data_IF_461043857281
#
_entry.id   IF_461043857281
#
_cell.length_a   1.000
_cell.length_b   1.000
_cell.length_c   1.000
_cell.angle_alpha   90.00
_cell.angle_beta   90.00
_cell.angle_gamma   90.00
#
_symmetry.space_group_name_H-M   'P 1'
#
loop_
_entity.id
_entity.type
_entity.pdbx_description
1 polymer ?
#
# COMPACT_ATOMS: atom_id res chain seq x y z
N UNK A 1 -31.57 -0.75 -44.80
CA UNK A 1 -30.53 -1.28 -44.50
C UNK A 1 -30.08 -1.79 -43.35
N UNK A 2 -29.99 -3.26 -43.39
CA UNK A 2 -29.98 -4.20 -42.12
C UNK A 2 -28.34 -4.17 -42.13
N UNK A 3 -28.54 -3.50 -40.24
CA UNK A 3 -26.98 -4.37 -39.91
C UNK A 3 -26.13 -5.10 -39.98
N UNK A 4 -25.11 -5.40 -40.84
CA UNK A 4 -24.13 -6.36 -40.90
C UNK A 4 -23.75 -7.05 -39.76
N UNK A 5 -23.50 -8.46 -39.30
CA UNK A 5 -23.70 -9.47 -37.82
C UNK A 5 -22.24 -8.61 -38.15
N UNK A 6 -22.22 -8.81 -37.06
CA UNK A 6 -20.40 -7.80 -36.17
C UNK A 6 -19.58 -9.29 -36.45
N UNK A 7 -18.63 -8.59 -36.52
CA UNK A 7 -17.43 -9.14 -36.83
C UNK A 7 -16.77 -10.05 -35.43
N UNK A 8 -16.62 -11.44 -35.35
CA UNK A 8 -17.05 -12.55 -34.49
C UNK A 8 -15.71 -12.69 -33.90
N UNK A 9 -15.07 -11.37 -33.11
CA UNK A 9 -14.26 -10.69 -32.35
C UNK A 9 -14.98 -11.13 -30.79
N UNK A 10 -14.49 -11.84 -29.93
CA UNK A 10 -15.59 -11.45 -28.54
C UNK A 10 -15.18 -10.12 -27.68
N UNK A 11 -16.44 -10.26 -27.41
CA UNK A 11 -16.37 -8.90 -26.60
C UNK A 11 -15.10 -8.12 -26.20
N UNK A 12 -14.29 -7.04 -26.02
CA UNK A 12 -12.86 -7.08 -25.48
C UNK A 12 -12.19 -7.43 -24.74
N UNK A 13 -12.96 -7.42 -23.41
CA UNK A 13 -12.90 -7.76 -22.04
C UNK A 13 -12.54 -9.49 -21.77
N UNK A 14 -13.24 -10.04 -22.55
CA UNK A 14 -13.30 -11.32 -22.87
C UNK A 14 -11.48 -12.27 -23.63
N UNK A 15 -10.96 -11.37 -23.69
CA UNK A 15 -9.81 -11.66 -23.99
C UNK A 15 -8.79 -11.60 -22.83
N UNK A 16 -9.26 -10.97 -21.89
CA UNK A 16 -8.79 -10.68 -20.17
C UNK A 16 -7.65 -9.65 -19.88
N UNK A 17 -7.44 -9.53 -18.87
CA UNK A 17 -6.56 -8.16 -18.31
C UNK A 17 -5.26 -8.88 -18.24
N UNK A 18 -3.64 -8.56 -18.14
CA UNK A 18 -2.95 -8.55 -17.83
C UNK A 18 -2.42 -7.54 -16.87
N UNK A 19 -2.31 -8.49 -15.32
CA UNK A 19 -1.97 -7.72 -14.50
C UNK A 19 -0.63 -7.79 -14.39
N UNK A 20 0.19 -6.80 -13.95
CA UNK A 20 1.85 -6.54 -14.01
C UNK A 20 2.15 -6.13 -13.08
N UNK A 21 2.36 -7.51 -11.89
CA UNK A 21 2.62 -7.30 -10.73
C UNK A 21 4.19 -7.96 -10.01
N UNK A 22 4.90 -6.99 -10.93
CA UNK A 22 6.67 -7.36 -10.28
C UNK A 22 7.06 -6.93 -9.13
N UNK A 23 6.36 -5.66 -8.28
CA UNK A 23 6.86 -5.57 -7.14
C UNK A 23 6.27 -6.63 -6.11
N UNK A 24 5.84 -8.01 -6.51
CA UNK A 24 5.48 -9.28 -5.68
C UNK A 24 6.39 -10.23 -5.71
N UNK A 25 7.24 -9.67 -6.04
CA UNK A 25 8.90 -10.73 -6.79
C UNK A 25 10.27 -9.77 -5.88
N UNK A 26 9.72 -8.51 -5.32
CA UNK A 26 10.89 -8.10 -4.59
C UNK A 26 11.54 -8.58 -3.45
N UNK A 27 12.33 -8.53 -3.53
CA UNK A 27 13.20 -8.84 -1.92
C UNK A 27 12.02 -8.27 -0.43
N UNK A 28 12.08 -6.91 -0.65
CA UNK A 28 11.18 -6.05 0.34
C UNK A 28 9.68 -5.80 -0.78
N UNK A 29 8.59 -5.90 -0.99
CA UNK A 29 7.59 -5.56 -1.63
C UNK A 29 6.92 -4.39 -1.08
N UNK A 30 6.90 -4.22 0.08
CA UNK A 30 6.23 -3.19 1.03
C UNK A 30 4.91 -2.84 0.63
N UNK A 31 4.42 -2.07 0.88
CA UNK A 31 2.68 -1.75 0.75
C UNK A 31 2.30 -1.65 -0.73
N UNK A 32 3.32 -1.65 -1.57
CA UNK A 32 3.24 -1.71 -3.09
C UNK A 32 2.20 -3.36 -3.06
N UNK A 33 3.45 -4.15 -2.06
CA UNK A 33 3.52 -5.49 -2.57
C UNK A 33 1.95 -6.26 -1.78
N UNK A 34 2.26 -5.49 -0.42
CA UNK A 34 0.34 -5.77 -0.01
C UNK A 34 -0.76 -5.53 -0.40
N UNK A 35 -0.89 -4.07 -1.41
CA UNK A 35 -2.14 -3.52 -2.17
C UNK A 35 -1.99 -4.57 -3.20
N UNK A 36 -0.72 -5.37 -4.22
CA UNK A 36 -0.77 -5.63 -5.38
C UNK A 36 -1.08 -7.03 -5.15
N UNK A 37 -0.71 -8.06 -3.87
CA UNK A 37 -1.64 -8.81 -3.62
C UNK A 37 -2.96 -9.17 -3.16
N UNK A 38 -3.42 -8.22 -2.25
CA UNK A 38 -4.89 -8.54 -1.69
C UNK A 38 -5.55 -8.08 -3.24
N UNK A 39 -5.27 -7.30 -3.90
CA UNK A 39 -6.10 -6.60 -5.17
C UNK A 39 -6.26 -8.24 -6.12
N UNK A 40 -4.85 -8.94 -6.86
CA UNK A 40 -5.10 -10.05 -7.25
C UNK A 40 -6.38 -10.97 -6.24
N UNK A 41 -6.09 -10.93 -5.01
CA UNK A 41 -6.70 -12.02 -4.33
C UNK A 41 -8.24 -11.90 -4.23
N UNK A 42 -8.18 -10.56 -4.46
CA UNK A 42 -9.83 -10.32 -3.80
C UNK A 42 -10.57 -10.30 -5.93
N UNK A 43 -9.76 -9.70 -6.44
CA UNK A 43 -9.88 -10.29 -7.97
C UNK A 43 -10.32 -11.38 -8.29
N UNK A 44 -9.17 -12.65 -8.03
CA UNK A 44 -9.76 -14.19 -7.93
C UNK A 44 -10.55 -14.82 -6.98
N UNK A 45 -11.24 -13.90 -5.47
CA UNK A 45 -12.27 -14.61 -5.38
C UNK A 45 -13.85 -13.73 -5.50
N UNK A 46 -13.83 -13.07 -6.57
CA UNK A 46 -15.12 -12.60 -7.46
C UNK A 46 -16.04 -13.86 -7.74
N UNK A 47 -16.96 -13.84 -7.93
CA UNK A 47 -17.97 -15.20 -8.26
C UNK A 47 -17.74 -15.35 -9.85
N UNK A 48 -18.13 -16.24 -10.54
CA UNK A 48 -19.10 -16.48 -11.49
C UNK A 48 -18.61 -15.32 -12.67
N UNK A 49 -19.36 -14.13 -13.48
CA UNK A 49 -19.40 -13.45 -14.17
C UNK A 49 -18.86 -12.49 -14.13
N UNK A 50 -18.72 -12.18 -12.39
CA UNK A 50 -18.13 -10.94 -12.12
C UNK A 50 -16.85 -11.07 -12.24
N UNK A 51 -15.93 -12.18 -11.62
CA UNK A 51 -14.64 -12.76 -12.07
C UNK A 51 -13.72 -12.62 -13.19
N UNK A 52 -13.13 -11.44 -13.06
CA UNK A 52 -12.54 -11.21 -14.72
C UNK A 52 -11.56 -12.36 -15.32
N UNK A 53 -11.06 -12.05 -16.30
CA UNK A 53 -10.68 -13.21 -16.95
C UNK A 53 -8.69 -12.53 -17.14
N UNK A 54 -7.89 -12.76 -15.32
CA UNK A 54 -6.78 -12.11 -15.24
C UNK A 54 -5.71 -13.01 -15.82
N UNK A 55 -4.66 -12.58 -16.15
CA UNK A 55 -3.39 -13.02 -16.28
C UNK A 55 -1.96 -12.83 -15.75
N UNK A 56 -1.30 -13.06 -14.31
CA UNK A 56 -0.44 -12.02 -13.66
C UNK A 56 0.91 -12.09 -14.47
N UNK A 57 1.58 -10.87 -14.78
CA UNK A 57 2.96 -11.35 -15.18
C UNK A 57 4.26 -10.37 -14.02
N UNK A 58 4.92 -10.71 -14.44
CA UNK A 58 6.38 -10.87 -13.69
C UNK A 58 7.76 -10.86 -13.71
N UNK A 59 8.79 -10.43 -13.03
CA UNK A 59 9.80 -10.91 -13.81
C UNK A 59 10.58 -12.59 -12.96
N UNK A 60 11.48 -13.31 -13.78
CA UNK A 60 11.64 -14.29 -13.11
C UNK A 60 11.71 -14.71 -11.72
N UNK A 61 11.12 -15.74 -11.03
CA UNK A 61 11.23 -15.95 -9.48
C UNK A 61 12.84 -16.42 -9.20
N UNK A 62 13.28 -16.19 -7.94
CA UNK A 62 14.74 -16.38 -7.67
C UNK A 62 14.74 -16.93 -6.13
N UNK A 63 12.90 -16.89 -6.17
CA UNK A 63 12.96 -17.57 -4.58
C UNK A 63 11.82 -18.55 -4.58
N UNK A 64 12.03 -19.47 -3.27
CA UNK A 64 10.77 -20.65 -3.71
C UNK A 64 10.77 -20.96 -2.10
N UNK A 65 9.29 -20.73 -1.84
CA UNK A 65 8.22 -21.08 -3.07
C UNK A 65 7.69 -19.89 -3.63
N UNK A 66 7.74 -19.51 -4.98
CA UNK A 66 7.71 -18.50 -5.73
C UNK A 66 6.24 -17.34 -5.29
N UNK A 67 6.44 -16.59 -4.80
CA UNK A 67 5.84 -15.46 -4.13
C UNK A 67 4.33 -15.48 -4.84
N UNK A 68 3.98 -15.55 -6.17
CA UNK A 68 3.01 -15.77 -6.90
C UNK A 68 2.05 -16.97 -6.96
N UNK A 69 2.39 -17.88 -6.32
CA UNK A 69 2.00 -19.02 -6.68
C UNK A 69 0.65 -18.89 -5.40
N UNK A 70 -0.22 -19.51 -5.75
CA UNK A 70 -1.49 -19.85 -4.84
C UNK A 70 -2.41 -18.06 -5.31
N UNK A 71 -1.76 -17.31 -6.10
CA UNK A 71 -2.90 -15.97 -6.65
C UNK A 71 -4.04 -16.25 -7.29
N UNK A 72 -4.45 -17.19 -7.55
CA UNK A 72 -5.32 -17.58 -8.47
C UNK A 72 -5.76 -16.95 -10.00
N UNK A 73 -4.85 -16.91 -10.31
CA UNK A 73 -4.65 -16.66 -11.51
C UNK A 73 -3.60 -17.12 -12.29
N UNK A 74 -3.27 -17.19 -13.93
CA UNK A 74 -2.18 -17.74 -14.43
C UNK A 74 -0.96 -16.58 -14.38
N UNK A 75 0.08 -16.98 -14.16
CA UNK A 75 1.56 -16.44 -14.55
C UNK A 75 2.53 -16.60 -15.42
N UNK A 76 2.32 -15.46 -16.24
CA UNK A 76 3.64 -15.26 -17.53
C UNK A 76 4.81 -14.92 -16.71
N UNK A 77 6.02 -15.58 -16.53
CA UNK A 77 7.31 -14.45 -16.23
C UNK A 77 8.32 -14.42 -17.46
N UNK A 78 8.89 -13.57 -16.99
CA UNK A 78 9.57 -12.60 -18.30
C UNK A 78 11.07 -13.47 -18.19
N UNK A 79 11.89 -13.38 -19.21
CA UNK A 79 12.83 -13.75 -19.14
C UNK A 79 13.88 -13.28 -18.29
N UNK A 80 13.77 -11.98 -18.16
CA UNK A 80 14.91 -11.37 -17.32
C UNK A 80 14.50 -11.43 -16.15
N UNK A 81 15.55 -10.60 -15.30
CA UNK A 81 15.56 -10.86 -13.73
C UNK A 81 14.58 -9.19 -13.44
N UNK A 82 14.02 -8.85 -12.42
CA UNK A 82 13.53 -7.85 -11.83
C UNK A 82 14.26 -6.41 -12.43
N UNK A 83 15.33 -6.19 -11.60
CA UNK A 83 16.26 -4.85 -12.27
C UNK A 83 16.50 -4.54 -13.62
N UNK A 84 16.82 -5.64 -14.31
CA UNK A 84 17.02 -5.99 -15.80
C UNK A 84 15.42 -5.32 -16.26
N UNK A 85 14.46 -6.23 -16.37
CA UNK A 85 12.89 -6.00 -17.00
C UNK A 85 13.10 -4.67 -16.51
N UNK A 86 12.39 -4.12 -15.32
CA UNK A 86 12.05 -2.48 -15.04
C UNK A 86 13.24 -1.62 -16.34
N UNK A 87 14.63 -1.63 -15.71
CA UNK A 87 14.95 -0.98 -16.48
C UNK A 87 14.57 -1.01 -18.47
N UNK A 88 15.00 -2.04 -18.68
CA UNK A 88 14.43 -2.41 -20.18
C UNK A 88 12.60 -1.66 -20.35
N UNK A 89 11.89 -1.75 -19.64
CA UNK A 89 11.30 -0.74 -19.79
C UNK A 89 10.84 0.63 -19.64
N UNK A 90 11.79 1.11 -18.94
CA UNK A 90 12.34 3.11 -18.92
C UNK A 90 12.79 2.28 -20.20
N UNK A 91 13.82 2.02 -21.33
CA UNK A 91 13.57 2.15 -22.39
C UNK A 91 13.06 1.79 -23.39
N UNK A 92 11.42 1.68 -23.00
CA UNK A 92 10.57 1.21 -23.66
C UNK A 92 10.26 0.00 -24.47
N UNK A 93 11.97 -1.14 -24.33
CA UNK A 93 11.82 -2.59 -24.43
C UNK A 93 10.98 -3.72 -23.89
N UNK A 94 10.93 -4.67 -24.28
CA UNK A 94 10.13 -6.02 -23.76
C UNK A 94 8.50 -5.48 -23.20
N UNK A 95 7.95 -5.09 -24.13
CA UNK A 95 6.46 -5.22 -25.25
C UNK A 95 5.51 -6.37 -24.26
N UNK A 96 4.68 -6.35 -23.73
CA UNK A 96 3.51 -7.18 -23.26
C UNK A 96 2.31 -7.17 -23.70
N UNK A 97 1.52 -7.95 -22.97
CA UNK A 97 -0.01 -7.99 -22.80
C UNK A 97 -0.42 -8.04 -24.76
N UNK A 98 -0.17 -8.60 -25.82
CA UNK A 98 -0.51 -8.50 -26.98
C UNK A 98 -1.36 -9.58 -27.40
N UNK A 99 -1.73 -9.93 -25.77
CA UNK A 99 -3.24 -10.94 -26.30
C UNK A 99 -4.03 -10.50 -25.17
N UNK A 100 -4.16 -9.35 -24.46
CA UNK A 100 -4.69 -8.68 -23.25
C UNK A 100 -5.55 -7.66 -24.00
N UNK A 101 -6.88 -7.30 -23.85
CA UNK A 101 -7.56 -6.55 -23.44
C UNK A 101 -6.87 -5.15 -23.28
N UNK A 102 -6.41 -5.28 -22.26
CA UNK A 102 -5.68 -4.19 -21.47
C UNK A 102 -4.61 -4.77 -20.38
N UNK A 103 -3.76 -3.79 -20.12
CA UNK A 103 -2.33 -4.06 -19.33
C UNK A 103 -2.71 -3.39 -18.14
N UNK A 104 -2.74 -3.46 -17.05
CA UNK A 104 -2.79 -3.25 -15.78
C UNK A 104 -1.03 -3.11 -14.88
N UNK A 105 -0.63 -1.96 -15.04
CA UNK A 105 0.40 -1.83 -13.79
C UNK A 105 0.16 -1.82 -12.47
N UNK A 106 0.49 -2.39 -11.36
CA UNK A 106 -0.13 -2.22 -10.14
C UNK A 106 1.09 -0.85 -9.36
N UNK A 107 2.23 -0.64 -9.95
CA UNK A 107 3.21 0.49 -9.49
C UNK A 107 3.29 1.75 -11.15
N UNK A 108 4.19 2.24 -10.67
CA UNK A 108 5.13 3.16 -11.54
C UNK A 108 6.23 2.17 -12.51
N UNK A 109 6.18 1.08 -12.04
CA UNK A 109 6.87 0.13 -13.09
C UNK A 109 5.93 -0.74 -14.06
N UNK A 110 5.46 0.19 -14.89
CA UNK A 110 5.01 -0.04 -16.15
C UNK A 110 5.20 -0.59 -17.46
N UNK A 111 5.26 -1.93 -18.06
CA UNK A 111 6.02 -1.92 -19.38
C UNK A 111 5.33 -1.16 -20.57
N UNK A 112 6.15 -1.04 -21.68
CA UNK A 112 5.90 -0.74 -23.22
C UNK A 112 4.24 -1.80 -22.87
N UNK A 113 3.51 -1.40 -24.04
CA UNK A 113 2.34 -2.28 -24.30
C UNK A 113 1.34 -1.92 -25.90
N UNK A 114 0.91 -2.32 -26.65
CA UNK A 114 0.18 -1.99 -27.95
C UNK A 114 -1.16 -2.19 -27.21
N UNK A 115 -1.50 -2.18 -26.45
CA UNK A 115 -3.33 -2.40 -25.85
C UNK A 115 -3.47 -1.31 -24.61
N UNK A 116 -4.54 -0.53 -24.27
CA UNK A 116 -4.71 0.07 -23.08
C UNK A 116 -4.09 0.10 -22.24
N UNK A 117 -3.12 0.63 -21.50
CA UNK A 117 -2.09 0.42 -20.24
C UNK A 117 -3.29 1.50 -18.97
N UNK A 118 -3.39 0.88 -18.08
CA UNK A 118 -3.76 1.71 -16.87
C UNK A 118 -2.38 1.54 -15.92
N UNK A 119 -2.47 2.21 -15.07
CA UNK A 119 -1.50 2.22 -14.17
C UNK A 119 -1.46 2.88 -13.21
N UNK A 120 -1.46 2.40 -11.61
CA UNK A 120 -1.43 2.75 -9.95
C UNK A 120 -0.36 3.58 -9.97
N UNK A 121 -0.66 4.74 -9.03
CA UNK A 121 0.02 5.71 -8.90
C UNK A 121 -0.09 5.87 -7.47
N UNK A 122 0.75 5.33 -6.66
CA UNK A 122 0.23 5.10 -4.88
C UNK A 122 0.52 6.14 -4.36
N UNK A 123 1.74 7.44 -4.41
CA UNK A 123 1.96 8.57 -3.90
C UNK A 123 2.66 9.42 -4.89
N UNK A 124 3.06 10.59 -4.99
CA UNK A 124 4.20 11.45 -5.24
C UNK A 124 4.88 12.01 -4.22
N UNK A 125 4.55 11.07 -3.32
CA UNK A 125 6.29 11.48 -1.70
C UNK A 125 7.47 12.21 -2.17
N UNK A 126 7.79 11.33 -3.30
CA UNK A 126 9.24 12.01 -3.94
C UNK A 126 9.62 13.25 -4.59
N UNK A 127 8.08 13.80 -4.42
CA UNK A 127 7.87 15.42 -4.74
C UNK A 127 7.38 16.25 -3.55
N UNK A 128 6.67 15.64 -2.93
CA UNK A 128 6.54 16.47 -1.72
C UNK A 128 7.45 16.69 -0.36
N UNK A 129 8.63 15.46 0.18
CA UNK A 129 9.55 14.95 0.47
C UNK A 129 10.57 15.05 -0.21
N UNK A 130 11.61 15.30 -0.77
CA UNK A 130 12.42 14.91 -1.38
C UNK A 130 13.49 14.80 -0.88
N UNK A 131 13.59 15.00 -0.26
CA UNK A 131 14.57 14.97 1.03
C UNK A 131 14.80 13.55 1.91
N UNK A 132 13.67 13.17 1.58
CA UNK A 132 13.53 11.47 2.17
C UNK A 132 13.78 11.02 1.00
N UNK A 133 14.18 10.57 -0.22
CA UNK A 133 14.65 10.11 -0.71
C UNK A 133 15.74 10.13 -1.86
N UNK A 134 16.64 8.84 -2.05
CA UNK A 134 18.12 9.17 -2.72
C UNK A 134 17.81 9.54 -3.76
N UNK A 135 18.98 10.48 -4.54
CA UNK A 135 18.31 11.19 -6.57
C UNK A 135 18.37 10.38 -7.38
N UNK A 136 18.88 9.11 -7.40
CA UNK A 136 18.68 8.47 -8.42
C UNK A 136 16.98 7.72 -7.81
N UNK A 137 16.86 7.36 -7.03
CA UNK A 137 15.28 7.04 -6.65
C UNK A 137 14.38 7.87 -7.11
N UNK A 138 14.38 9.47 -6.90
CA UNK A 138 13.89 10.48 -7.33
C UNK A 138 13.64 10.40 -8.95
N UNK A 139 14.74 10.63 -9.28
CA UNK A 139 14.93 10.89 -10.79
C UNK A 139 14.01 9.69 -11.88
N UNK A 140 14.22 8.00 -11.06
CA UNK A 140 13.16 7.19 -11.62
C UNK A 140 11.77 6.89 -11.27
N UNK A 141 11.78 7.86 -10.17
CA UNK A 141 10.31 8.14 -9.81
C UNK A 141 9.19 8.75 -11.19
N UNK A 142 10.16 9.85 -11.38
CA UNK A 142 9.63 11.19 -11.76
C UNK A 142 10.05 10.73 -13.41
N UNK A 143 10.80 9.95 -13.80
CA UNK A 143 10.89 9.49 -15.54
C UNK A 143 9.56 8.27 -15.35
N UNK A 144 9.28 7.72 -14.81
CA UNK A 144 8.53 6.93 -14.42
C UNK A 144 7.07 7.04 -14.53
N UNK A 145 6.74 8.40 -13.74
CA UNK A 145 5.09 9.04 -13.52
C UNK A 145 5.38 9.71 -14.94
N UNK A 146 6.35 10.53 -15.38
CA UNK A 146 6.26 11.31 -16.85
C UNK A 146 5.91 10.33 -17.85
N UNK A 147 6.29 8.91 -17.80
CA UNK A 147 5.86 8.07 -18.97
C UNK A 147 4.44 7.45 -18.91
N UNK A 148 4.67 7.10 -17.47
CA UNK A 148 3.06 7.39 -17.03
C UNK A 148 1.63 7.95 -17.67
N UNK A 149 2.08 9.14 -17.11
CA UNK A 149 0.96 10.26 -17.58
C UNK A 149 0.93 10.65 -19.29
N UNK A 150 1.84 10.11 -19.84
CA UNK A 150 1.82 9.85 -21.44
C UNK A 150 1.22 8.78 -22.28
N UNK A 151 1.09 7.79 -21.80
CA UNK A 151 1.14 6.32 -22.41
C UNK A 151 -0.45 5.85 -21.71
N UNK A 152 -0.77 5.80 -20.34
CA UNK A 152 -1.36 5.17 -19.59
C UNK A 152 -3.14 6.17 -20.05
N UNK A 153 -3.74 5.13 -20.75
CA UNK A 153 -5.13 5.63 -20.54
C UNK A 153 -5.86 5.91 -19.41
N UNK A 154 -5.71 5.22 -18.01
CA UNK A 154 -5.96 5.82 -16.86
C UNK A 154 -4.92 5.80 -15.75
N UNK A 155 -4.85 6.45 -14.97
CA UNK A 155 -4.06 6.71 -14.02
C UNK A 155 -5.07 6.36 -13.08
N UNK A 156 -4.58 5.13 -11.88
CA UNK A 156 -5.44 4.80 -10.77
C UNK A 156 -4.79 5.35 -9.57
N UNK A 157 -5.37 6.15 -8.49
CA UNK A 157 -4.90 6.78 -7.50
C UNK A 157 -5.57 5.92 -6.17
N UNK A 158 -5.12 5.72 -5.08
CA UNK A 158 -5.51 5.52 -3.49
C UNK A 158 -6.41 6.28 -2.97
N UNK A 159 -6.56 7.48 -3.12
CA UNK A 159 -6.91 8.51 -2.28
C UNK A 159 -7.21 9.96 -3.50
N UNK A 160 -8.28 11.04 -2.96
CA UNK A 160 -8.29 11.99 -3.53
C UNK A 160 -7.35 13.13 -3.26
N UNK A 161 -6.79 12.74 -2.27
CA UNK A 161 -5.53 13.75 -2.08
C UNK A 161 -4.32 13.54 -2.95
N UNK A 162 -3.86 11.97 -3.20
CA UNK A 162 -2.94 11.75 -4.37
C UNK A 162 -3.82 11.90 -5.77
N UNK A 163 -4.99 12.22 -6.36
CA UNK A 163 -5.75 12.65 -7.68
C UNK A 163 -5.00 14.06 -7.32
N UNK A 164 -5.74 14.93 -6.14
CA UNK A 164 -5.28 16.04 -6.80
C UNK A 164 -3.55 16.77 -6.77
N UNK A 165 -2.78 15.91 -6.03
CA UNK A 165 -1.14 16.36 -6.33
C UNK A 165 -0.98 15.57 -7.86
N UNK A 166 -1.58 14.78 -8.50
CA UNK A 166 -1.45 14.34 -9.73
C UNK A 166 -1.96 15.19 -10.96
N UNK A 167 -2.95 16.06 -10.29
CA UNK A 167 -3.48 17.22 -11.06
C UNK A 167 -2.90 18.63 -11.04
N UNK A 168 -1.85 18.70 -9.64
CA UNK A 168 -0.79 19.79 -9.49
C UNK A 168 0.98 19.32 -10.25
N UNK A 169 0.52 18.08 -10.72
CA UNK A 169 1.89 18.05 -11.19
C UNK A 169 2.30 18.82 -12.28
N UNK A 170 1.77 19.41 -12.94
CA UNK A 170 1.91 19.58 -14.54
C UNK A 170 2.14 18.87 -15.28
N UNK A 171 1.68 17.47 -15.50
CA UNK A 171 2.02 16.31 -16.44
C UNK A 171 0.70 16.36 -17.55
N UNK A 172 -0.15 17.39 -17.39
CA UNK A 172 -0.94 17.40 -18.55
C UNK A 172 -2.23 16.15 -18.56
N UNK A 173 -2.31 15.30 -17.56
CA UNK A 173 -3.29 14.14 -17.62
C UNK A 173 -4.52 15.27 -16.81
N UNK A 174 -5.80 14.69 -17.96
CA UNK A 174 -7.06 14.84 -17.44
C UNK A 174 -7.86 14.33 -16.09
N UNK A 175 -8.98 15.05 -16.02
CA UNK A 175 -10.06 14.35 -14.84
C UNK A 175 -9.98 13.32 -15.23
N UNK A 176 -10.94 12.94 -16.66
CA UNK A 176 -11.04 11.57 -17.38
C UNK A 176 -10.01 10.43 -17.37
N UNK A 177 -8.86 10.76 -16.96
CA UNK A 177 -8.04 10.03 -17.06
C UNK A 177 -7.22 9.43 -15.17
N UNK A 178 -7.93 9.97 -14.45
CA UNK A 178 -7.91 9.93 -13.33
C UNK A 178 -8.65 9.02 -12.44
N UNK A 179 -8.56 7.73 -11.88
CA UNK A 179 -9.84 7.28 -11.33
C UNK A 179 -8.96 7.00 -9.46
N UNK A 180 -9.90 7.71 -8.53
CA UNK A 180 -9.85 7.29 -7.64
C UNK A 180 -10.65 5.67 -6.89
N UNK A 181 -9.74 4.87 -6.73
CA UNK A 181 -10.03 3.13 -6.36
C UNK A 181 -9.23 3.36 -4.53
N UNK A 182 -10.36 3.71 -3.79
CA UNK A 182 -9.34 3.39 -2.05
C UNK A 182 -8.84 1.76 -2.34
N UNK A 183 -8.07 1.72 -1.32
CA UNK A 183 -7.35 0.15 -0.67
C UNK A 183 -8.26 -0.36 0.36
N UNK A 184 -8.71 -1.33 0.49
CA UNK A 184 -9.52 -2.02 1.19
C UNK A 184 -8.02 -2.79 2.58
N UNK A 185 -9.23 -2.46 3.90
CA UNK A 185 -8.28 -2.88 5.13
C UNK A 185 -8.40 -4.39 5.72
N UNK A 186 -9.26 -5.03 4.89
CA UNK A 186 -9.77 -6.49 5.23
C UNK A 186 -8.64 -7.50 4.78
N UNK A 187 -7.30 -7.78 4.37
CA UNK A 187 -6.16 -8.38 4.07
C UNK A 187 -5.71 -9.18 5.18
N UNK A 188 -5.59 -8.29 6.18
CA UNK A 188 -5.00 -8.93 7.67
C UNK A 188 -5.49 -10.19 8.00
N UNK A 189 -4.27 -11.19 7.87
CA UNK A 189 -4.67 -12.69 8.36
C UNK A 189 -5.26 -12.90 9.78
N UNK A 190 -5.62 -13.98 9.67
CA UNK A 190 -6.22 -14.11 11.13
C UNK A 190 -5.42 -14.41 12.36
N UNK A 191 -5.94 -13.39 13.38
CA UNK A 191 -4.53 -13.39 14.50
C UNK A 191 -4.06 -15.02 14.86
N UNK A 192 -2.57 -15.14 15.49
CA UNK A 192 -1.80 -15.94 15.79
C UNK A 192 -1.92 -15.94 16.89
N UNK A 193 -2.39 -16.13 18.29
CA UNK A 193 -2.21 -15.72 19.49
C UNK A 193 -1.24 -16.18 19.94
N UNK A 194 -0.75 -17.53 19.46
CA UNK A 194 0.47 -18.30 20.31
C UNK A 194 1.64 -17.93 19.61
N UNK A 195 1.97 -17.61 18.66
CA UNK A 195 3.09 -17.05 17.73
C UNK A 195 3.21 -15.21 18.08
N UNK A 196 2.07 -15.07 18.38
CA UNK A 196 2.30 -13.51 18.75
C UNK A 196 2.88 -13.30 20.02
N UNK A 197 2.53 -14.21 21.32
CA UNK A 197 2.64 -14.43 22.89
C UNK A 197 4.51 -14.37 22.50
N UNK A 198 4.69 -15.66 21.85
CA UNK A 198 6.61 -15.92 21.61
C UNK A 198 7.32 -15.02 21.14
N UNK A 199 6.34 -14.29 20.08
CA UNK A 199 6.94 -12.95 19.55
C UNK A 199 7.17 -11.92 20.65
N UNK A 200 6.04 -11.43 21.40
CA UNK A 200 5.92 -10.48 22.47
C UNK A 200 7.16 -10.98 23.29
N UNK A 201 7.49 -12.28 23.93
CA UNK A 201 8.00 -12.59 25.00
C UNK A 201 9.47 -12.67 24.62
N UNK A 202 9.82 -13.20 23.29
CA UNK A 202 11.44 -12.58 22.79
C UNK A 202 11.73 -11.07 22.67
N UNK A 203 11.01 -10.18 22.25
CA UNK A 203 11.25 -8.60 22.22
C UNK A 203 11.09 -8.30 23.90
N UNK A 204 10.91 -9.21 25.20
CA UNK A 204 10.84 -8.95 26.46
C UNK A 204 9.51 -8.11 26.40
N UNK A 205 8.76 -8.04 25.88
CA UNK A 205 7.07 -7.44 25.87
C UNK A 205 6.28 -8.28 27.03
N UNK A 206 6.33 -8.12 27.80
CA UNK A 206 5.32 -8.73 28.96
C UNK A 206 3.82 -8.13 29.13
N UNK A 207 3.53 -6.86 28.58
CA UNK A 207 1.94 -6.05 28.78
C UNK A 207 2.07 -5.23 27.85
N UNK A 208 1.07 -4.38 28.45
CA UNK A 208 0.50 -3.12 26.86
C UNK A 208 1.69 -2.56 25.99
N UNK A 209 1.67 -2.25 25.10
CA UNK A 209 2.83 -1.46 24.18
C UNK A 209 2.08 -0.48 23.22
N UNK A 210 3.40 0.45 22.74
CA UNK A 210 2.43 1.13 21.66
C UNK A 210 3.32 0.48 20.06
N UNK A 211 2.36 0.77 19.45
CA UNK A 211 2.91 0.23 17.89
C UNK A 211 3.11 0.87 16.72
N UNK A 212 4.00 0.89 16.33
CA UNK A 212 4.36 1.42 15.10
C UNK A 212 5.00 0.30 14.03
N UNK A 213 4.48 0.21 12.69
CA UNK A 213 4.28 -0.20 11.61
C UNK A 213 5.05 0.58 10.28
N UNK A 214 6.09 -0.28 9.62
CA UNK A 214 6.32 0.05 8.07
C UNK A 214 7.75 0.17 8.04
N UNK A 215 8.30 -0.28 6.64
CA UNK A 215 9.59 -0.16 6.54
C UNK A 215 10.26 0.99 6.77
N UNK A 216 11.23 0.76 7.49
CA UNK A 216 12.27 1.92 8.16
C UNK A 216 13.40 2.78 7.27
N UNK A 217 12.06 3.69 6.80
CA UNK A 217 12.61 5.04 5.87
C UNK A 217 12.55 6.10 6.15
N UNK A 218 13.11 7.31 5.87
CA UNK A 218 12.65 8.26 6.41
C UNK A 218 12.01 9.09 6.31
N UNK A 219 10.46 8.69 5.04
CA UNK A 219 9.28 9.33 5.10
C UNK A 219 8.45 8.96 6.24
N UNK A 220 9.16 7.60 6.70
CA UNK A 220 7.97 7.36 7.70
C UNK A 220 8.00 8.05 8.72
N UNK A 221 8.86 8.67 9.02
CA UNK A 221 9.39 9.96 10.45
C UNK A 221 9.89 8.63 11.45
N UNK A 222 9.98 7.86 11.42
CA UNK A 222 10.66 6.97 12.83
C UNK A 222 11.17 7.80 13.52
N UNK A 223 12.21 8.90 13.55
CA UNK A 223 12.98 9.45 14.28
C UNK A 223 12.43 10.53 15.07
N UNK A 224 11.76 11.31 14.53
CA UNK A 224 10.74 11.76 15.19
C UNK A 224 9.58 11.08 16.27
N UNK A 225 9.16 9.84 15.34
CA UNK A 225 8.42 9.29 16.80
C UNK A 225 8.69 9.31 17.54
N UNK A 226 9.53 8.52 18.07
CA UNK A 226 11.32 8.24 18.59
C UNK A 226 11.57 9.20 19.54
N UNK A 227 11.90 10.52 19.25
CA UNK A 227 11.81 11.81 20.21
C UNK A 227 10.68 12.01 20.67
N UNK A 228 9.31 12.12 20.13
CA UNK A 228 8.33 12.27 20.91
C UNK A 228 7.74 11.13 21.73
N UNK A 229 8.35 9.87 21.76
CA UNK A 229 8.12 8.61 22.68
C UNK A 229 9.22 8.95 24.12
N UNK A 230 10.16 9.31 23.54
CA UNK A 230 11.02 9.86 24.84
C UNK A 230 10.81 11.00 25.45
N UNK A 231 9.87 11.72 25.17
CA UNK A 231 8.88 12.44 26.04
C UNK A 231 8.08 11.90 26.47
N UNK A 232 6.90 11.80 25.58
CA UNK A 232 5.55 11.23 26.18
C UNK A 232 6.03 9.30 27.56
N UNK A 233 7.10 9.09 27.65
CA UNK A 233 7.27 7.71 28.19
C UNK A 233 7.21 8.13 29.40
N UNK A 234 7.78 8.93 30.08
CA UNK A 234 7.75 9.18 31.49
C UNK A 234 6.21 9.63 32.02
N UNK A 235 5.73 10.47 30.99
CA UNK A 235 4.74 11.03 31.34
C UNK A 235 3.32 10.05 31.17
N UNK A 236 3.80 8.81 30.69
CA UNK A 236 2.64 7.56 31.23
C UNK A 236 2.62 7.08 32.57
N UNK A 237 1.60 6.36 32.91
CA UNK A 237 1.28 6.00 34.08
C UNK A 237 2.08 4.91 34.14
N UNK A 238 2.91 4.33 33.41
CA UNK A 238 3.17 2.57 33.80
C UNK A 238 4.19 3.13 31.95
N UNK A 239 5.71 2.78 31.81
CA UNK A 239 6.10 3.26 30.65
C UNK A 239 5.81 1.62 29.14
N UNK A 240 5.09 2.00 28.56
CA UNK A 240 4.54 1.32 27.62
C UNK A 240 6.09 1.04 26.89
N UNK A 241 6.58 -0.18 26.16
CA UNK A 241 7.00 0.00 25.26
C UNK A 241 6.57 0.43 23.80
N UNK A 242 7.89 0.83 23.08
CA UNK A 242 7.00 1.28 21.71
C UNK A 242 7.73 0.00 20.67
N UNK A 243 6.74 -1.04 20.43
CA UNK A 243 7.19 -2.13 19.40
C UNK A 243 7.46 -1.57 17.84
N UNK A 244 8.51 -1.63 16.78
CA UNK A 244 8.21 -1.34 15.87
C UNK A 244 8.86 -2.50 15.00
N UNK A 245 7.68 -2.54 14.30
CA UNK A 245 7.64 -3.64 13.45
C UNK A 245 7.60 -3.30 11.75
N UNK A 246 8.75 -3.96 10.65
CA UNK A 246 9.01 -3.74 9.44
C UNK A 246 10.58 -3.80 9.61
N UNK A 247 10.81 -3.83 7.52
CA UNK A 247 11.83 -4.21 7.50
C UNK A 247 12.92 -2.86 7.92
N UNK A 248 14.55 -2.89 7.93
CA UNK A 248 15.38 -2.21 7.21
C UNK A 248 15.31 -1.58 5.99
N UNK A 249 15.26 -0.21 5.95
CA UNK A 249 14.79 0.26 4.47
C UNK A 249 16.03 1.02 4.25
N UNK A 250 15.81 2.22 3.33
CA UNK A 250 17.28 3.45 2.88
C UNK A 250 17.25 4.51 4.31
N UNK A 251 18.13 4.82 4.53
CA UNK A 251 18.53 6.01 4.90
C UNK A 251 18.36 5.95 6.23
N UNK A 252 18.42 5.01 6.90
CA UNK A 252 18.64 4.79 8.48
C UNK A 252 19.97 4.38 8.92
N UNK A 253 20.16 5.31 10.13
CA UNK A 253 20.90 4.87 10.60
C UNK A 253 20.86 3.48 11.42
N UNK A 254 21.88 1.99 11.54
CA UNK A 254 22.20 1.57 12.40
C UNK A 254 22.30 1.56 13.70
N UNK A 255 21.61 2.75 14.14
CA UNK A 255 22.02 2.78 15.54
C UNK A 255 21.02 1.95 16.48
N UNK A 256 21.23 1.53 17.43
CA UNK A 256 20.69 0.97 18.29
C UNK A 256 19.39 1.41 18.51
N UNK A 257 18.42 0.93 19.07
CA UNK A 257 17.17 1.41 19.41
C UNK A 257 17.20 2.49 20.56
N UNK A 258 16.42 3.63 20.75
CA UNK A 258 15.99 4.24 22.12
C UNK A 258 15.75 3.99 23.14
N UNK A 259 16.26 4.04 24.49
CA UNK A 259 15.48 3.58 25.09
C UNK A 259 14.17 3.29 25.18
N UNK A 260 13.16 1.71 25.84
CA UNK A 260 11.79 1.60 25.02
C UNK A 260 11.49 1.46 24.40
N UNK A 261 12.19 1.61 23.36
CA UNK A 261 12.02 1.22 21.67
C UNK A 261 12.46 -0.09 20.91
N UNK A 262 11.64 -1.29 20.80
CA UNK A 262 11.93 -2.31 20.66
C UNK A 262 11.40 -2.87 18.79
N UNK A 263 13.10 -3.29 18.50
CA UNK A 263 12.69 -3.38 16.92
C UNK A 263 12.18 -4.85 16.40
N UNK A 264 10.87 -5.27 16.15
CA UNK A 264 10.62 -6.74 16.03
C UNK A 264 11.21 -6.87 14.67
N UNK A 265 11.54 -6.18 13.75
CA UNK A 265 11.84 -6.52 12.60
C UNK A 265 10.50 -7.10 11.44
N UNK A 266 10.93 -7.59 10.72
CA UNK A 266 9.75 -8.20 9.69
C UNK A 266 9.24 -9.68 10.59
N UNK A 267 7.95 -9.35 10.68
CA UNK A 267 7.08 -10.71 11.76
C UNK A 267 6.06 -11.81 10.22
N UNK A 268 5.89 -12.63 10.47
CA UNK A 268 4.83 -13.01 9.96
C UNK A 268 3.15 -12.49 9.94
N UNK A 269 2.36 -12.44 9.07
CA UNK A 269 0.90 -11.88 9.14
C UNK A 269 0.12 -12.04 9.99
N UNK A 270 0.19 -13.43 10.49
CA UNK A 270 -0.36 -13.80 11.71
C UNK A 270 -0.20 -13.02 13.45
N UNK A 271 1.02 -12.90 13.75
CA UNK A 271 1.59 -11.95 14.26
C UNK A 271 1.10 -10.63 14.18
N UNK A 272 1.58 -9.83 13.18
CA UNK A 272 1.23 -8.73 12.96
C UNK A 272 -0.52 -8.21 13.42
N UNK A 273 -1.21 -9.52 12.89
CA UNK A 273 -2.96 -9.01 12.96
C UNK A 273 -2.48 -9.13 14.53
N UNK A 274 -2.05 -9.96 15.58
CA UNK A 274 -2.09 -10.27 16.82
C UNK A 274 -1.36 -9.01 17.44
N UNK A 275 -0.60 -8.14 16.91
CA UNK A 275 0.33 -7.24 17.44
C UNK A 275 -0.61 -5.92 16.95
N UNK A 276 -1.43 -5.92 15.91
CA UNK A 276 -2.19 -5.05 15.85
C UNK A 276 -3.28 -4.80 16.83
N UNK A 277 -3.95 -5.93 17.37
CA UNK A 277 -5.28 -6.41 18.15
C UNK A 277 -4.70 -5.85 19.48
N UNK A 278 -3.71 -6.24 20.31
CA UNK A 278 -3.19 -5.98 21.25
C UNK A 278 -2.26 -4.72 21.84
N UNK A 279 -1.87 -3.99 20.78
CA UNK A 279 -1.27 -2.56 21.03
C UNK A 279 -2.51 -1.55 21.70
N UNK A 280 -1.44 -1.13 22.75
CA UNK A 280 -2.57 0.13 23.59
C UNK A 280 -3.09 1.06 22.38
N UNK A 281 -2.39 1.51 21.46
CA UNK A 281 -2.02 2.49 20.42
C UNK A 281 -1.55 2.30 18.96
N UNK A 282 -1.72 2.47 18.07
CA UNK A 282 -1.18 2.10 17.19
C UNK A 282 -0.33 3.78 16.46
N UNK A 283 0.96 4.53 16.52
CA UNK A 283 1.45 5.73 15.99
C UNK A 283 2.11 5.44 14.99
N UNK A 284 1.64 6.33 14.03
CA UNK A 284 1.59 6.12 12.19
C UNK A 284 1.73 7.99 12.02
N UNK A 285 2.93 8.62 12.24
CA UNK A 285 3.22 9.45 12.02
C UNK A 285 4.31 10.14 10.73
N UNK A 286 3.88 9.38 9.39
CA UNK A 286 4.61 9.31 8.05
C UNK A 286 4.52 10.91 7.61
N UNK A 287 5.63 11.43 7.21
CA UNK A 287 5.44 12.62 6.41
C UNK A 287 4.34 12.76 5.26
N UNK A 288 4.47 12.12 4.51
CA UNK A 288 3.17 12.04 3.51
C UNK A 288 3.04 10.38 3.21
N UNK A 289 2.34 10.32 2.87
CA UNK A 289 1.32 8.78 2.37
C UNK A 289 0.41 9.15 1.32
N UNK A 290 0.10 8.26 0.61
CA UNK A 290 -1.05 7.89 -0.81
C UNK A 290 -2.05 7.79 -0.02
N UNK A 291 -1.94 6.66 0.93
CA UNK A 291 -3.31 6.27 1.28
C UNK A 291 -2.82 5.95 3.14
N UNK A 292 -1.86 4.87 3.33
CA UNK A 292 -1.72 4.35 4.64
C UNK A 292 -2.18 3.17 5.55
N UNK A 293 -2.02 2.61 4.75
CA UNK A 293 -2.73 0.81 4.93
C UNK A 293 -2.62 0.35 6.32
N UNK A 294 -1.37 1.09 7.32
CA UNK A 294 -0.98 0.87 8.62
C UNK A 294 -2.19 1.19 9.41
N UNK A 295 -2.60 2.52 9.08
CA UNK A 295 -3.60 3.22 9.76
C UNK A 295 -5.39 2.71 9.89
N UNK A 296 -5.54 1.82 8.70
CA UNK A 296 -6.61 1.01 8.10
C UNK A 296 -6.62 -0.35 8.88
N UNK A 297 -5.65 -0.86 9.15
CA UNK A 297 -5.04 -2.07 9.50
C UNK A 297 -5.35 -2.54 10.89
N UNK A 298 -5.03 -0.81 11.52
CA UNK A 298 -5.10 -0.61 13.28
C UNK A 298 -6.81 -0.49 13.08
N UNK A 299 -7.13 -0.01 12.73
CA UNK A 299 -8.60 0.19 12.72
C UNK A 299 -9.79 -1.00 12.43
N UNK A 300 -9.12 -1.81 11.88
CA UNK A 300 -9.68 -3.14 10.93
C UNK A 300 -9.70 -3.72 12.28
N UNK A 301 -8.20 -3.85 13.20
CA UNK A 301 -8.14 -4.57 14.23
C UNK A 301 -8.73 -4.00 16.15
N UNK A 302 -9.43 -3.01 15.40
CA UNK A 302 -10.19 -2.38 16.76
C UNK A 302 -9.00 -1.47 17.74
N UNK A 303 -8.22 -0.93 17.02
CA UNK A 303 -6.93 0.00 18.07
C UNK A 303 -6.55 1.40 17.75
N UNK A 304 -6.77 1.78 18.40
CA UNK A 304 -6.83 3.44 18.35
C UNK A 304 -5.79 4.05 17.77
N UNK A 305 -5.49 4.53 16.71
CA UNK A 305 -4.81 4.86 15.94
C UNK A 305 -3.87 6.83 16.81
N UNK A 306 -3.22 7.20 16.83
CA UNK A 306 -2.09 8.24 16.81
C UNK A 306 -1.72 8.61 15.41
N UNK A 307 -2.13 9.39 14.21
CA UNK A 307 -1.36 9.38 12.87
C UNK A 307 -1.51 10.53 12.84
N UNK A 308 -0.43 11.15 11.62
CA UNK A 308 -0.43 12.39 10.90
C UNK A 308 -1.57 11.91 10.21
N UNK A 309 -2.22 13.52 9.24
CA UNK A 309 -3.18 13.52 8.37
C UNK A 309 -2.93 12.85 7.25
N UNK A 310 -3.32 11.31 6.79
CA UNK A 310 -3.34 10.73 5.80
C UNK A 310 -4.54 10.53 5.17
N UNK A 311 -4.72 9.97 3.61
CA UNK A 311 -6.38 10.05 3.28
C UNK A 311 -6.98 9.08 4.60
N UNK A 312 -6.14 7.73 4.57
CA UNK A 312 -6.90 6.71 4.95
C UNK A 312 -7.37 6.97 6.39
N UNK A 313 -6.95 7.68 7.12
CA UNK A 313 -7.74 8.06 8.46
C UNK A 313 -9.10 8.83 8.57
N UNK A 314 -9.23 9.54 7.32
CA UNK A 314 -10.69 10.01 7.01
C UNK A 314 -10.98 10.36 8.33
N UNK A 315 -10.31 11.54 9.24
CA UNK A 315 -10.60 12.04 10.21
C UNK A 315 -10.90 10.77 12.04
N UNK A 316 -10.51 9.68 11.76
CA UNK A 316 -11.52 8.59 12.63
C UNK A 316 -9.77 8.39 13.58
N UNK A 317 -8.85 9.04 13.29
CA UNK A 317 -7.70 8.94 14.24
C UNK A 317 -7.36 10.10 14.96
N UNK A 318 -6.51 9.97 16.04
CA UNK A 318 -5.69 11.08 16.79
C UNK A 318 -5.14 11.73 15.77
N UNK A 319 -4.92 13.05 15.08
CA UNK A 319 -4.52 13.27 14.36
C UNK A 319 -3.49 14.17 14.56
N UNK A 320 -2.02 14.57 14.12
CA UNK A 320 -1.30 15.52 14.64
C UNK A 320 -0.01 15.50 13.33
N UNK A 321 0.29 16.95 14.00
CA UNK A 321 1.48 17.57 12.86
C UNK A 321 2.89 16.48 13.46
N UNK A 322 3.25 16.10 11.95
CA UNK A 322 4.05 14.84 11.32
C UNK A 322 5.50 15.87 12.02
N UNK A 323 5.28 16.65 12.20
CA UNK A 323 6.54 17.56 12.41
C UNK A 323 6.77 18.41 13.64
N UNK A 324 5.90 18.00 14.42
CA UNK A 324 5.96 18.31 15.92
C UNK A 324 5.92 18.00 16.77
N UNK A 325 7.45 17.27 17.28
CA UNK A 325 7.48 16.62 18.31
C UNK A 325 6.58 16.42 19.76
N UNK A 326 6.22 17.43 19.96
CA UNK A 326 5.36 18.25 21.30
C UNK A 326 3.98 17.46 21.37
N UNK A 327 3.62 18.10 20.00
CA UNK A 327 2.09 17.16 19.49
C UNK A 327 2.24 16.02 19.63
N UNK A 328 3.05 15.15 18.58
CA UNK A 328 3.25 13.51 18.70
C UNK A 328 3.41 13.34 20.19
N UNK A 329 4.11 13.52 21.18
CA UNK A 329 4.48 13.28 22.27
C UNK A 329 2.87 13.37 22.67
N UNK A 330 2.10 14.79 22.80
CA UNK A 330 1.02 14.89 23.82
C UNK A 330 -0.12 13.64 22.96
N UNK A 331 -0.23 13.58 22.06
CA UNK A 331 -1.44 12.45 21.20
C UNK A 331 -0.39 11.04 21.94
N UNK A 332 0.21 10.57 21.72
CA UNK A 332 0.58 9.44 22.14
C UNK A 332 -0.01 9.47 23.57
N UNK A 333 0.50 10.35 24.56
CA UNK A 333 0.21 10.48 26.31
C UNK A 333 -1.19 10.58 26.14
N UNK A 334 -2.40 11.22 25.66
CA UNK A 334 -3.43 11.49 25.92
C UNK A 334 -4.06 9.61 25.62
N UNK A 335 -3.83 9.88 23.81
CA UNK A 335 -4.63 8.49 23.64
C UNK A 335 -4.54 7.22 24.68
N UNK A 336 -2.95 7.11 25.13
CA UNK A 336 -2.48 5.75 26.08
C UNK A 336 -3.40 6.13 27.16
N UNK A 337 -3.51 7.39 27.96
CA UNK A 337 -4.28 7.33 29.03
C UNK A 337 -5.56 7.72 29.37
N UNK A 338 -6.45 8.50 28.18
CA UNK A 338 -8.10 8.21 28.28
C UNK A 338 -8.87 7.26 27.42
N UNK A 339 -9.27 6.39 28.37
CA UNK A 339 -9.81 4.89 27.98
C UNK A 339 -11.14 5.84 27.22
N UNK A 340 -11.84 6.99 27.59
CA UNK A 340 -12.96 7.25 26.49
C UNK A 340 -12.67 7.77 25.27
N UNK A 341 -11.93 8.37 25.39
CA UNK A 341 -11.17 8.97 23.97
C UNK A 341 -11.12 7.61 22.91
N UNK A 342 -9.93 6.48 23.92
CA UNK A 342 -9.77 5.32 23.07
C UNK A 342 -11.12 4.55 22.38
N UNK A 343 -12.22 4.59 23.69
CA UNK A 343 -12.95 3.68 22.90
C UNK A 343 -13.97 4.66 21.75
N UNK A 344 -14.27 6.13 21.78
CA UNK A 344 -14.35 6.97 20.57
C UNK A 344 -13.31 6.48 19.94
N UNK A 345 -12.69 6.58 19.95
CA UNK A 345 -11.25 6.59 18.44
C UNK A 345 -11.79 5.05 17.50
N UNK A 346 -11.70 3.90 18.62
CA UNK A 346 -12.05 2.84 18.29
C UNK A 346 -13.32 2.37 17.15
N UNK A 347 -14.76 3.20 18.06
CA UNK A 347 -15.79 3.37 16.78
C UNK A 347 -15.92 3.96 16.02
N UNK A 348 -15.02 4.75 15.73
CA UNK A 348 -15.16 5.88 14.66
C UNK A 348 -13.76 4.87 13.70
N UNK A 349 -12.68 4.73 14.15
CA UNK A 349 -12.14 3.49 13.71
C UNK A 349 -12.68 2.30 12.70
N UNK A 350 -13.78 1.26 13.42
CA UNK A 350 -14.13 0.71 12.82
C UNK A 350 -15.74 1.09 12.16
N UNK A 351 -16.30 2.30 12.11
CA UNK A 351 -16.95 2.98 11.42
C UNK A 351 -16.46 3.38 10.30
N UNK A 352 -15.64 3.56 9.84
CA UNK A 352 -14.28 4.17 8.87
C UNK A 352 -13.87 2.94 7.98
N UNK A 353 -13.34 1.75 8.46
CA UNK A 353 -12.71 1.20 7.75
C UNK A 353 -14.08 -0.16 6.79
N UNK A 354 -15.51 0.07 7.70
CA UNK A 354 -16.24 -0.83 6.97
C UNK A 354 -16.29 -1.00 5.38
N UNK A 355 -16.52 0.50 4.95
CA UNK A 355 -16.77 0.15 3.41
C UNK A 355 -15.22 -0.22 2.83
N UNK A 356 -14.26 0.15 3.67
CA UNK A 356 -12.98 -0.06 3.05
C UNK A 356 -12.31 -1.47 2.60
N UNK A 357 -13.38 -2.08 1.77
CA UNK A 357 -12.57 -3.76 1.26
C UNK A 357 -12.05 -3.78 0.46
N UNK A 358 -11.60 -5.32 0.15
CA UNK A 358 -10.40 -5.63 -1.35
C UNK A 358 -11.58 -5.79 -2.27
N UNK A 359 -12.63 -6.09 -1.83
CA UNK A 359 -13.85 -6.75 -2.54
C UNK A 359 -13.93 -5.09 -3.52
N UNK A 360 -14.33 -4.21 -2.44
CA UNK A 360 -14.95 -2.75 -3.09
C UNK A 360 -13.70 -1.86 -3.91
N UNK A 361 -11.96 -2.40 -3.88
CA UNK A 361 -11.58 -2.06 -3.95
C UNK A 361 -11.29 -2.81 -5.73
N UNK A 362 -11.64 -4.07 -6.08
CA UNK A 362 -11.63 -5.05 -6.80
C UNK A 362 -12.68 -4.26 -7.90
N UNK A 363 -13.77 -4.14 -7.43
CA UNK A 363 -15.23 -3.98 -8.08
C UNK A 363 -14.59 -2.20 -8.99
N UNK A 364 -14.43 -1.38 -8.41
CA UNK A 364 -13.62 -0.49 -8.62
C UNK A 364 -12.91 -0.49 -9.66
N UNK A 365 -11.71 -1.13 -9.73
CA UNK A 365 -10.90 -1.60 -11.08
C UNK A 365 -11.82 -2.33 -11.89
N UNK A 366 -12.49 -2.98 -11.69
CA UNK A 366 -13.37 -3.60 -12.81
C UNK A 366 -14.28 -2.59 -13.62
N UNK A 367 -14.57 -1.82 -12.69
CA UNK A 367 -15.09 -0.46 -13.06
C UNK A 367 -14.62 0.64 -14.47
N UNK A 368 -12.93 0.97 -13.69
CA UNK A 368 -11.82 1.50 -14.87
C UNK A 368 -11.97 0.73 -15.71
N UNK A 369 -11.34 -1.13 -15.79
CA UNK A 369 -11.26 -1.76 -16.63
C UNK A 369 -12.54 -1.67 -17.86
N UNK A 370 -13.80 -2.31 -17.41
CA UNK A 370 -14.79 -1.67 -18.47
C UNK A 370 -14.60 -0.29 -19.01
N UNK A 371 -14.96 0.44 -18.64
CA UNK A 371 -14.86 1.88 -19.24
C UNK A 371 -13.69 2.23 -20.08
N UNK A 372 -12.47 1.77 -19.95
CA UNK A 372 -11.47 1.61 -20.67
C UNK A 372 -11.47 0.98 -22.16
N UNK A 373 -11.96 -0.33 -21.82
CA UNK A 373 -12.07 -1.10 -22.81
C UNK A 373 -13.46 -0.70 -23.71
N UNK A 374 -14.33 -0.45 -23.36
CA UNK A 374 -15.77 -0.07 -23.69
C UNK A 374 -15.81 1.30 -24.88
N UNK A 375 -15.00 2.22 -24.62
CA UNK A 375 -14.46 3.53 -25.00
C UNK A 375 -12.96 3.40 -25.99
N UNK A 376 -12.60 1.71 -26.20
CA UNK A 376 -11.66 1.55 -27.57
C UNK A 376 -12.64 2.08 -28.90
N UNK A 377 -11.55 2.58 -29.63
CA UNK A 377 -12.24 2.32 -31.50
C UNK A 377 -12.55 1.30 -32.00
#
# INVERSE_FOLDING_TARGET
MTPRPGDGRPPRLERGVLVVVEPLRRAVPGGIGTYARALVGALAALDGAERPRCRLYAARSRVSPDPLGGLGFPVETSRWPDAALVRAWGFGLGRVGRRAALVHAVSLAAPPTAVPLVVTVHDLAWRAVPEAFPARGRRWHEQALRRAARRAACLVVPSEATAQALREAGLGVGDDRIAVVAEGSDHLATADPVATDEALAQLGVGGDFLLAVGTREPRKNLPRLFDAYAIARPRLAEPLPLVVVGPVGWGTATAAPPAGVVFAGQVGDGVLAGLYGRARLVAYVPLVEGFGLPVVEAMRAGTPVVASAVPASGGAAHEVDPRDVEAIAEGLVRVASDGALRAGLVARGLARVGPLTWRAAAEGHLAVWRRIVGTGP
#
